data_IF_303700933168
#
_entry.id   IF_303700933168
#
_cell.length_a   1.000
_cell.length_b   1.000
_cell.length_c   1.000
_cell.angle_alpha   90.00
_cell.angle_beta   90.00
_cell.angle_gamma   90.00
#
_symmetry.space_group_name_H-M   'P 1'
#
loop_
_entity.id
_entity.type
_entity.pdbx_description
1 polymer ?
#
# COMPACT_ATOMS: atom_id res chain seq x y z
N UNK A 1 6.21 -13.90 -6.74
CA UNK A 1 5.84 -13.39 -7.90
C UNK A 1 6.74 -12.85 -8.12
N UNK A 2 7.16 -12.77 -10.23
CA UNK A 2 8.17 -11.65 -10.07
C UNK A 2 7.63 -11.07 -10.29
N UNK A 3 7.07 -9.40 -10.14
CA UNK A 3 6.84 -8.29 -10.43
C UNK A 3 7.66 -7.93 -11.81
N UNK A 4 7.01 -7.43 -13.16
CA UNK A 4 7.28 -6.59 -13.90
C UNK A 4 7.55 -5.02 -14.33
N UNK A 5 7.82 -4.64 -13.00
CA UNK A 5 7.71 -2.94 -12.59
C UNK A 5 8.93 -2.71 -12.96
N UNK A 6 9.66 -1.87 -13.66
CA UNK A 6 10.43 -1.44 -14.16
C UNK A 6 11.41 -2.56 -14.57
N UNK A 7 11.41 -3.40 -14.97
CA UNK A 7 11.96 -4.82 -15.52
C UNK A 7 11.31 -4.66 -17.44
N UNK A 8 10.16 -4.96 -17.69
CA UNK A 8 9.10 -5.49 -18.66
C UNK A 8 8.25 -4.46 -18.89
N UNK A 9 7.97 -3.32 -18.21
CA UNK A 9 7.20 -2.62 -17.73
C UNK A 9 7.62 -1.13 -17.31
N UNK A 10 6.62 -0.58 -17.59
CA UNK A 10 6.65 0.72 -17.42
C UNK A 10 5.31 1.55 -17.01
N UNK A 11 5.20 3.22 -16.70
CA UNK A 11 3.87 3.65 -16.71
C UNK A 11 4.28 5.35 -16.87
N UNK A 12 4.18 5.96 -17.98
CA UNK A 12 4.10 7.65 -17.82
C UNK A 12 2.64 8.15 -17.32
N UNK A 13 2.82 9.03 -16.43
CA UNK A 13 1.68 9.72 -16.04
C UNK A 13 1.39 11.36 -16.95
N UNK A 14 -0.27 11.58 -17.29
CA UNK A 14 -0.09 12.75 -17.95
C UNK A 14 0.60 14.32 -18.10
N UNK A 15 2.05 14.41 -16.99
CA UNK A 15 2.73 14.99 -16.83
C UNK A 15 3.71 14.84 -17.38
N UNK A 16 3.79 13.86 -18.19
CA UNK A 16 5.25 13.20 -18.29
C UNK A 16 6.66 12.99 -17.51
N UNK A 17 5.28 12.33 -16.17
CA UNK A 17 6.62 11.84 -15.63
C UNK A 17 6.64 9.90 -15.79
N UNK A 18 7.71 9.31 -15.93
CA UNK A 18 7.94 8.24 -16.15
C UNK A 18 7.84 7.33 -14.93
N UNK A 19 7.63 6.75 -14.57
CA UNK A 19 7.43 5.57 -13.25
C UNK A 19 7.82 4.14 -13.90
N UNK A 20 8.22 3.71 -12.75
CA UNK A 20 8.37 2.06 -12.83
C UNK A 20 7.37 0.93 -12.73
N UNK A 21 6.30 1.86 -12.01
CA UNK A 21 5.11 0.92 -11.12
C UNK A 21 4.03 2.19 -11.17
N UNK A 22 2.96 2.20 -11.37
CA UNK A 22 1.62 2.99 -11.30
C UNK A 22 1.57 3.14 -9.38
N UNK A 23 1.88 1.66 -9.25
CA UNK A 23 1.19 2.04 -7.22
C UNK A 23 2.17 1.62 -6.20
N UNK A 24 3.52 2.60 -7.02
CA UNK A 24 4.65 2.76 -6.43
C UNK A 24 4.98 4.73 -7.32
N UNK A 25 3.95 5.51 -7.10
CA UNK A 25 4.61 6.87 -7.56
C UNK A 25 5.37 7.59 -6.72
N UNK A 26 6.62 6.59 -6.33
CA UNK A 26 7.82 7.71 -6.19
C UNK A 26 9.04 7.82 -6.90
N UNK A 27 9.90 8.62 -7.06
CA UNK A 27 10.71 8.74 -7.72
C UNK A 27 10.95 8.65 -9.20
N UNK A 28 9.88 9.41 -10.33
CA UNK A 28 9.54 9.61 -11.36
C UNK A 28 11.09 10.26 -11.98
N UNK A 29 10.81 10.04 -13.01
CA UNK A 29 11.82 10.81 -14.46
C UNK A 29 10.82 11.70 -14.64
N UNK A 30 11.37 13.21 -15.21
CA UNK A 30 10.24 14.03 -16.23
C UNK A 30 10.64 13.76 -17.46
N UNK A 31 10.09 13.27 -18.63
CA UNK A 31 10.24 12.98 -19.32
C UNK A 31 10.31 14.09 -20.41
N UNK A 32 10.00 15.26 -20.04
CA UNK A 32 9.93 16.73 -20.95
C UNK A 32 11.24 17.22 -20.51
N UNK A 33 11.72 17.01 -19.62
CA UNK A 33 13.14 17.41 -19.57
C UNK A 33 14.47 16.86 -19.97
N UNK A 34 14.11 15.65 -20.67
CA UNK A 34 14.94 14.37 -21.12
C UNK A 34 14.74 13.46 -22.32
N UNK A 35 15.22 12.01 -21.93
CA UNK A 35 14.78 11.42 -22.95
C UNK A 35 14.27 10.20 -21.70
N UNK A 36 13.64 8.57 -22.69
CA UNK A 36 13.04 7.81 -22.41
C UNK A 36 14.40 6.57 -21.72
N UNK A 37 15.04 7.02 -22.71
CA UNK A 37 16.53 6.01 -22.24
C UNK A 37 16.97 6.49 -20.92
N UNK A 38 17.16 7.88 -20.49
CA UNK A 38 18.10 8.17 -19.13
C UNK A 38 17.10 8.05 -18.09
N UNK A 39 15.74 8.39 -18.28
CA UNK A 39 15.03 7.82 -17.26
C UNK A 39 14.93 6.20 -16.76
N UNK A 40 14.79 5.40 -17.90
CA UNK A 40 14.66 3.89 -17.75
C UNK A 40 16.12 3.36 -17.36
N UNK A 41 16.76 3.89 -17.41
CA UNK A 41 18.49 3.50 -17.43
C UNK A 41 19.20 4.05 -15.91
N UNK A 42 18.55 5.16 -15.99
CA UNK A 42 18.56 5.68 -14.54
C UNK A 42 17.60 5.85 -13.63
N UNK A 43 17.16 6.63 -13.13
CA UNK A 43 15.88 6.74 -11.81
C UNK A 43 15.59 5.29 -12.29
N UNK A 44 14.34 4.69 -13.10
CA UNK A 44 13.69 3.40 -13.09
C UNK A 44 14.66 2.31 -12.43
N UNK A 45 15.99 2.24 -13.25
CA UNK A 45 17.34 1.66 -12.87
C UNK A 45 17.19 1.79 -11.49
N UNK A 46 17.63 2.61 -11.16
CA UNK A 46 18.28 2.88 -9.45
C UNK A 46 17.22 2.17 -8.64
N UNK A 47 15.72 2.49 -8.85
CA UNK A 47 14.58 2.05 -8.33
C UNK A 47 14.56 0.53 -8.46
N UNK A 48 15.07 -0.34 -9.40
CA UNK A 48 15.00 -1.89 -9.38
C UNK A 48 15.95 -2.20 -8.75
N UNK A 49 16.90 -1.75 -8.63
CA UNK A 49 18.65 -2.37 -7.96
C UNK A 49 18.65 -1.99 -6.31
N UNK A 50 17.56 -0.99 -6.15
CA UNK A 50 17.46 -0.70 -4.82
C UNK A 50 17.25 -2.31 -3.25
N UNK A 51 17.58 -2.31 -2.78
CA UNK A 51 17.94 -3.77 -2.11
C UNK A 51 16.86 -3.23 -1.04
N UNK A 52 16.33 -4.48 -0.66
CA UNK A 52 15.75 -3.97 0.76
C UNK A 52 16.58 -3.51 1.82
N UNK A 53 16.10 -2.26 2.71
CA UNK A 53 16.88 -1.91 3.55
C UNK A 53 16.90 -3.13 4.81
N UNK A 54 18.21 -3.14 5.76
CA UNK A 54 19.06 -3.96 6.72
C UNK A 54 17.86 -4.20 7.60
N UNK A 55 17.13 -3.39 8.06
CA UNK A 55 15.95 -3.70 8.90
C UNK A 55 14.93 -4.67 8.41
N UNK A 56 14.48 -4.29 6.91
CA UNK A 56 13.29 -5.02 6.77
C UNK A 56 13.38 -6.39 6.92
N UNK A 57 12.47 -6.71 7.82
CA UNK A 57 12.13 -7.89 8.19
C UNK A 57 11.47 -9.04 7.18
N UNK A 58 11.18 -8.89 6.05
CA UNK A 58 10.49 -9.20 5.10
C UNK A 58 11.38 -9.96 4.42
N UNK A 59 12.77 -8.84 3.99
CA UNK A 59 13.86 -9.49 3.57
C UNK A 59 14.34 -11.12 3.18
N UNK A 60 14.46 -11.38 4.49
CA UNK A 60 15.09 -12.47 4.65
C UNK A 60 14.00 -13.85 4.48
N UNK A 61 12.73 -13.48 4.69
CA UNK A 61 11.76 -14.15 4.08
C UNK A 61 11.92 -15.71 2.77
N UNK A 62 11.61 -17.06 3.30
CA UNK A 62 12.14 -17.88 2.13
C UNK A 62 9.94 -17.90 0.95
N UNK A 63 8.86 -17.27 2.10
CA UNK A 63 7.77 -16.72 1.22
C UNK A 63 7.66 -15.93 0.69
N UNK A 64 8.50 -14.87 0.51
CA UNK A 64 8.48 -13.87 -1.08
C UNK A 64 7.88 -14.18 -1.75
N UNK A 65 8.23 -15.09 -2.51
CA UNK A 65 8.13 -15.67 -3.85
C UNK A 65 6.24 -15.98 -3.76
N UNK A 66 5.44 -16.23 -3.07
CA UNK A 66 4.46 -16.06 -2.30
C UNK A 66 3.56 -15.07 -1.89
N UNK A 67 4.16 -14.26 -1.35
CA UNK A 67 3.47 -13.19 -0.95
C UNK A 67 2.95 -11.71 -1.88
N UNK A 68 2.27 -11.85 -1.73
CA UNK A 68 1.54 -10.33 -2.35
C UNK A 68 1.97 -8.97 -2.20
N UNK A 69 2.94 -9.12 -0.95
CA UNK A 69 3.45 -7.33 -0.26
C UNK A 69 3.89 -7.20 -1.28
N UNK A 70 4.39 -6.34 -2.15
CA UNK A 70 5.13 -4.92 -2.95
C UNK A 70 5.55 -4.26 -1.91
N UNK A 71 6.42 -2.96 -2.61
CA UNK A 71 7.02 -1.61 -1.84
C UNK A 71 5.94 -0.75 -2.21
N UNK A 72 4.68 -0.84 -3.22
CA UNK A 72 4.03 -0.14 -3.15
C UNK A 72 2.67 -0.26 -2.19
N UNK A 73 2.04 -1.82 -2.26
CA UNK A 73 1.58 -1.65 -0.64
C UNK A 73 2.06 -1.26 1.17
N UNK A 74 3.20 -1.99 0.56
CA UNK A 74 3.90 -1.56 2.08
C UNK A 74 4.15 0.02 2.53
N UNK A 75 3.90 0.59 1.15
CA UNK A 75 4.57 2.32 1.05
C UNK A 75 2.93 2.66 1.63
N UNK A 76 1.86 2.21 1.15
CA UNK A 76 0.69 2.65 1.50
C UNK A 76 0.28 2.38 2.78
N UNK A 77 0.49 1.33 3.18
CA UNK A 77 -0.32 0.53 4.60
C UNK A 77 0.95 1.09 5.45
N UNK A 78 2.00 1.47 5.43
CA UNK A 78 2.80 1.83 6.93
C UNK A 78 3.89 3.16 6.37
N UNK A 79 3.59 3.97 5.39
CA UNK A 79 4.45 5.18 5.33
C UNK A 79 5.29 4.36 4.69
N UNK A 80 6.22 3.17 4.44
CA UNK A 80 7.73 3.16 4.22
C UNK A 80 7.71 1.49 3.12
N UNK A 81 8.38 1.80 1.94
CA UNK A 81 8.70 0.91 0.70
C UNK A 81 9.04 -0.55 1.82
N UNK A 82 9.53 -0.60 3.12
CA UNK A 82 10.38 -1.75 3.76
C UNK A 82 9.17 -1.95 5.06
N UNK A 83 7.92 -1.70 4.95
CA UNK A 83 7.21 -2.08 5.68
C UNK A 83 6.52 -3.19 6.27
N UNK A 84 5.89 -3.50 7.15
CA UNK A 84 5.58 -5.36 7.20
C UNK A 84 4.21 -5.30 7.74
N UNK A 85 3.20 -5.98 6.64
CA UNK A 85 1.62 -5.82 6.61
C UNK A 85 1.35 -6.61 7.36
N UNK A 86 0.99 -7.12 8.57
CA UNK A 86 0.14 -8.32 9.55
C UNK A 86 -0.55 -9.20 8.65
N UNK A 87 -1.36 -8.81 8.02
CA UNK A 87 -2.46 -9.54 7.27
C UNK A 87 -2.14 -10.51 6.07
N UNK A 88 -1.21 -9.59 5.27
CA UNK A 88 -0.44 -10.41 4.28
C UNK A 88 0.46 -11.13 4.60
N UNK A 89 1.00 -10.78 5.72
CA UNK A 89 2.17 -12.13 6.49
C UNK A 89 1.28 -13.12 6.55
N UNK A 90 -0.35 -13.00 7.64
CA UNK A 90 -0.68 -14.44 8.12
C UNK A 90 -1.62 -14.92 6.67
N UNK A 91 -2.22 -13.86 5.93
CA UNK A 91 -2.59 -14.74 4.26
C UNK A 91 -1.57 -15.30 3.82
N UNK A 92 -0.54 -14.92 3.51
CA UNK A 92 0.43 -15.52 2.70
C UNK A 92 0.98 -17.09 3.26
N UNK A 93 1.39 -16.82 4.55
CA UNK A 93 1.61 -18.22 6.03
C UNK A 93 0.57 -19.27 5.86
N UNK A 94 -0.83 -18.67 5.65
CA UNK A 94 -1.88 -19.70 5.49
C UNK A 94 -2.10 -20.86 4.05
N UNK A 95 -1.69 -19.46 2.98
CA UNK A 95 -1.38 -20.10 1.69
C UNK A 95 -0.65 -21.40 1.33
N UNK A 96 0.49 -20.65 2.04
CA UNK A 96 1.56 -21.55 2.05
C UNK A 96 1.66 -23.19 2.62
N UNK A 97 1.00 -23.03 3.87
CA UNK A 97 0.67 -24.26 4.50
C UNK A 97 -0.61 -25.35 3.83
N UNK A 98 -1.75 -24.21 3.16
CA UNK A 98 -2.31 -25.74 2.45
C UNK A 98 -1.77 -25.82 1.10
N UNK A 99 -0.73 -25.68 0.53
CA UNK A 99 -0.24 -26.23 -0.84
C UNK A 99 1.05 -27.53 -0.27
N UNK A 100 1.63 -26.73 1.02
CA UNK A 100 2.70 -27.85 1.71
C UNK A 100 1.80 -29.11 1.70
N UNK A 101 0.54 -28.83 2.57
CA UNK A 101 -0.41 -30.10 2.64
C UNK A 101 -0.38 -30.85 1.89
N UNK A 102 -0.67 -30.07 0.32
CA UNK A 102 -1.23 -30.52 -0.61
C UNK A 102 -0.37 -31.84 -1.21
N UNK A 103 1.01 -31.08 -0.89
CA UNK A 103 2.60 -31.99 -1.46
C UNK A 103 2.69 -32.68 -0.45
N UNK A 104 2.12 -33.06 0.39
CA UNK A 104 2.89 -34.13 2.12
C UNK A 104 3.59 -33.77 2.52
N UNK A 105 4.27 -32.44 2.34
CA UNK A 105 5.08 -31.51 3.97
C UNK A 105 4.23 -31.12 4.85
N UNK A 106 4.17 -32.05 5.63
CA UNK A 106 3.24 -32.28 6.94
C UNK A 106 3.84 -31.19 7.86
N UNK A 107 4.96 -30.97 8.05
CA UNK A 107 5.92 -30.52 9.18
C UNK A 107 6.03 -28.77 8.82
N UNK A 108 6.19 -29.11 7.41
CA UNK A 108 6.55 -27.37 6.95
C UNK A 108 4.79 -27.02 6.78
N UNK A 109 4.24 -27.46 6.36
CA UNK A 109 2.60 -27.06 6.66
C UNK A 109 2.04 -26.79 7.81
N UNK A 110 2.88 -27.11 9.22
CA UNK A 110 2.67 -27.17 10.42
C UNK A 110 3.20 -25.84 10.93
N UNK A 111 4.37 -25.34 10.50
CA UNK A 111 5.36 -24.44 10.76
C UNK A 111 4.75 -23.39 10.30
N UNK A 112 4.20 -23.20 9.10
CA UNK A 112 3.31 -21.86 8.64
C UNK A 112 2.03 -22.06 9.03
N UNK A 113 1.66 -22.56 9.49
CA UNK A 113 0.31 -22.71 10.30
C UNK A 113 0.30 -21.86 11.34
N UNK A 114 1.34 -22.64 12.46
CA UNK A 114 1.42 -21.61 13.80
C UNK A 114 2.02 -20.47 13.10
N UNK A 115 3.28 -19.84 12.58
CA UNK A 115 3.32 -18.63 12.47
C UNK A 115 2.18 -18.05 11.86
N UNK A 116 1.39 -18.35 10.92
CA UNK A 116 -0.13 -17.71 10.54
C UNK A 116 -1.11 -17.49 11.76
N UNK A 117 -1.24 -18.03 12.90
CA UNK A 117 -1.69 -18.16 14.25
C UNK A 117 -0.97 -16.84 14.75
N UNK A 118 0.10 -17.35 14.80
CA UNK A 118 1.01 -15.74 15.71
C UNK A 118 0.40 -14.79 15.77
N UNK A 119 0.44 -14.50 14.15
CA UNK A 119 0.89 -13.08 13.55
C UNK A 119 -0.94 -12.86 13.93
N UNK A 120 -1.57 -13.47 13.97
CA UNK A 120 -3.30 -13.56 13.69
C UNK A 120 -3.49 -13.09 15.42
N UNK A 121 -3.08 -13.83 16.42
CA UNK A 121 -2.73 -13.03 17.76
C UNK A 121 -2.03 -11.48 18.34
N UNK A 122 -1.86 -10.73 17.25
CA UNK A 122 -0.90 -9.91 17.52
C UNK A 122 0.24 -9.84 17.64
N UNK A 123 0.93 -10.97 17.20
CA UNK A 123 2.27 -10.79 16.88
C UNK A 123 2.82 -10.01 16.15
N UNK A 124 3.91 -9.26 16.48
CA UNK A 124 5.00 -8.54 15.37
C UNK A 124 6.30 -8.83 15.75
N UNK A 125 7.10 -8.62 13.64
CA UNK A 125 8.08 -8.82 14.21
C UNK A 125 9.32 -7.76 14.99
N UNK A 126 10.41 -8.10 15.60
CA UNK A 126 11.01 -6.65 16.19
C UNK A 126 12.22 -6.35 15.02
N UNK A 127 11.76 -4.62 15.01
CA UNK A 127 11.84 -3.72 14.19
C UNK A 127 11.02 -3.64 12.95
N UNK A 128 9.90 -4.63 12.63
CA UNK A 128 8.81 -3.87 11.74
C UNK A 128 8.39 -2.45 11.81
N UNK A 129 8.47 -1.76 10.54
CA UNK A 129 7.71 -0.66 10.63
C UNK A 129 6.19 -0.86 10.40
N UNK A 130 5.48 -0.91 11.47
CA UNK A 130 3.53 -1.22 11.28
C UNK A 130 3.41 -0.32 10.59
N UNK A 131 1.55 -0.53 9.75
CA UNK A 131 1.12 0.13 9.50
C UNK A 131 0.37 1.03 10.09
N UNK A 132 0.26 2.20 9.70
CA UNK A 132 -0.01 3.80 10.43
C UNK A 132 -1.27 3.20 10.99
N UNK A 133 -1.81 3.32 11.81
CA UNK A 133 -3.47 3.59 12.21
C UNK A 133 -4.04 4.71 11.74
N UNK A 134 -4.51 4.89 10.80
CA UNK A 134 -5.40 6.13 10.48
C UNK A 134 -6.58 5.57 11.00
N UNK A 135 -6.52 6.93 11.52
CA UNK A 135 -7.21 7.46 12.53
C UNK A 135 -8.40 7.65 11.88
N UNK A 136 -9.54 7.13 11.47
CA UNK A 136 -11.08 7.59 10.97
C UNK A 136 -11.33 7.99 11.82
N UNK A 137 -11.22 9.23 11.99
CA UNK A 137 -12.37 10.06 13.21
C UNK A 137 -13.46 9.28 13.01
N UNK A 138 -13.83 8.28 13.82
CA UNK A 138 -15.37 7.74 14.12
C UNK A 138 -16.43 8.95 15.02
N UNK A 139 -17.16 9.17 14.11
CA UNK A 139 -18.13 10.37 15.06
C UNK A 139 -18.38 9.38 16.12
N UNK A 140 -18.07 10.61 17.12
CA UNK A 140 -18.18 10.11 18.40
C UNK A 140 -19.83 9.47 18.80
N UNK A 141 -20.23 8.34 19.02
CA UNK A 141 -21.54 8.13 19.29
C UNK A 141 -22.41 8.83 20.53
N UNK A 142 -23.22 10.21 19.26
CA UNK A 142 -24.25 11.30 20.59
C UNK A 142 -24.96 10.36 21.52
N UNK A 143 -25.10 8.97 21.70
CA UNK A 143 -25.96 8.63 22.35
C UNK A 143 -25.99 9.04 23.74
N UNK A 144 -27.40 10.00 24.07
CA UNK A 144 -27.41 10.25 24.99
C UNK A 144 -28.36 9.69 26.11
N UNK A 145 -28.06 8.96 27.50
CA UNK A 145 -28.79 8.29 28.47
C UNK A 145 -29.73 9.12 28.60
N UNK A 146 -31.24 8.36 28.08
CA UNK A 146 -32.23 8.74 28.05
C UNK A 146 -33.37 8.12 27.51
N UNK A 147 -33.93 7.38 28.51
CA UNK A 147 -34.90 6.45 28.36
C UNK A 147 -36.43 6.27 28.02
N UNK A 148 -37.04 5.51 27.24
CA UNK A 148 -38.27 5.10 26.75
C UNK A 148 -38.86 4.74 25.19
N UNK A 149 -38.89 3.51 25.06
CA UNK A 149 -39.82 3.53 23.94
C UNK A 149 -41.29 3.95 23.44
N UNK A 150 -41.54 5.07 23.47
CA UNK A 150 -42.71 5.25 22.81
C UNK A 150 -43.13 6.50 22.06
N UNK A 151 -43.18 5.83 20.86
CA UNK A 151 -44.06 7.09 19.90
C UNK A 151 -43.96 8.66 19.63
N UNK A 152 -43.23 9.39 19.00
CA UNK A 152 -43.67 10.41 18.56
C UNK A 152 -42.43 10.85 17.34
N UNK A 153 -42.27 10.61 16.44
CA UNK A 153 -41.44 11.32 14.93
C UNK A 153 -40.03 11.20 14.45
N UNK A 154 -39.82 9.86 13.58
CA UNK A 154 -38.66 9.90 12.77
C UNK A 154 -38.21 11.64 12.01
N UNK A 155 -38.12 12.83 13.19
CA UNK A 155 -37.54 13.56 13.00
C UNK A 155 -36.12 13.87 12.32
N UNK A 156 -35.82 14.04 11.35
CA UNK A 156 -34.40 13.78 10.28
C UNK A 156 -33.71 14.81 10.96
N UNK A 157 -32.81 14.06 11.50
CA UNK A 157 -31.44 14.88 12.44
C UNK A 157 -30.85 15.12 11.35
N UNK A 158 -31.37 16.14 10.68
CA UNK A 158 -30.41 16.80 9.42
C UNK A 158 -29.07 16.86 9.57
N UNK A 159 -27.93 16.01 9.67
CA UNK A 159 -26.55 15.68 9.35
C UNK A 159 -26.09 17.48 9.20
N UNK A 160 -25.40 17.46 9.60
CA UNK A 160 -24.33 19.10 9.30
C UNK A 160 -23.84 18.20 7.95
N UNK A 161 -24.41 18.84 6.69
CA UNK A 161 -23.33 18.08 5.56
C UNK A 161 -22.45 17.90 5.70
N UNK A 162 -22.02 16.49 5.54
CA UNK A 162 -20.97 16.11 5.60
C UNK A 162 -20.18 16.56 4.69
N UNK A 163 -18.76 17.96 5.32
CA UNK A 163 -18.20 18.95 4.07
C UNK A 163 -17.66 17.70 3.33
N UNK A 164 -17.51 18.03 2.04
CA UNK A 164 -17.31 16.54 1.05
C UNK A 164 -15.94 16.80 1.24
N UNK A 165 -15.12 15.20 1.82
CA UNK A 165 -13.73 15.54 2.10
C UNK A 165 -13.03 15.40 0.64
N UNK A 166 -12.43 16.69 0.22
CA UNK A 166 -11.84 17.25 -0.99
C UNK A 166 -11.06 15.58 -1.35
N UNK A 167 -11.48 14.95 -2.03
CA UNK A 167 -10.42 13.92 -2.78
C UNK A 167 -9.38 14.79 -2.84
N UNK A 168 -8.34 14.19 -2.88
CA UNK A 168 -7.25 14.91 -3.07
C UNK A 168 -6.76 15.64 -4.40
N UNK A 169 -7.21 17.00 -4.00
CA UNK A 169 -7.09 17.55 -5.58
C UNK A 169 -5.40 17.35 -5.87
N UNK A 170 -5.15 16.90 -7.22
CA UNK A 170 -3.98 17.24 -7.62
C UNK A 170 -4.32 18.45 -8.57
N UNK A 171 -3.26 19.27 -7.68
CA UNK A 171 -2.99 20.73 -8.25
C UNK A 171 -2.56 20.69 -9.79
N UNK A 172 -2.76 20.73 -10.97
CA UNK A 172 -2.36 20.96 -12.02
C UNK A 172 -1.55 22.31 -12.01
N UNK A 173 -0.59 22.69 -12.54
CA UNK A 173 -0.14 23.57 -12.16
C UNK A 173 -0.63 24.50 -13.77
N UNK A 174 -0.88 25.89 -13.38
CA UNK A 174 -1.45 26.69 -14.67
C UNK A 174 -0.79 25.97 -16.23
N UNK A 175 -1.23 25.86 -17.15
CA UNK A 175 -1.01 25.93 -18.36
C UNK A 175 0.02 27.33 -18.88
N UNK A 176 1.22 27.29 -19.12
CA UNK A 176 2.01 27.98 -19.57
C UNK A 176 1.07 28.47 -21.02
N UNK A 177 0.71 29.57 -20.42
CA UNK A 177 0.13 30.40 -22.13
C UNK A 177 1.14 30.83 -22.56
N UNK A 178 1.48 29.99 -24.12
CA UNK A 178 2.46 30.29 -25.32
C UNK A 178 2.05 31.78 -25.38
N UNK A 179 2.91 32.51 -25.10
CA UNK A 179 3.13 34.07 -25.92
C UNK A 179 2.67 34.63 -27.21
N UNK A 180 1.84 34.49 -27.49
CA UNK A 180 2.25 35.02 -29.38
C UNK A 180 2.65 36.11 -28.89
N UNK A 181 3.12 36.94 -29.89
CA UNK A 181 3.93 37.83 -29.76
C UNK A 181 5.59 37.88 -29.76
N UNK A 182 6.54 37.88 -31.13
CA UNK A 182 6.64 38.42 -32.08
C UNK A 182 7.19 37.58 -33.33
#
# INVERSE_FOLDING_TARGET
>A
MSCGAGVNSFHVTPQGTLLSCEALPLNGYDLRGGGFREGWYGIVGEIRSRPAAEFNVCAPCELKALCDRCPATALLETGSPDGWIPYYCEITHRRAALLEEEIGHHETAARYRAHAEKVKSGWTPKGAILPRAVRLDAPTPACGAGGGCAASGCGKAVSPAARPTKLIEIEHPPAVAGGTGR
#
